data_IF_053188002195
#
_entry.id   IF_053188002195
#
_cell.length_a   1.000
_cell.length_b   1.000
_cell.length_c   1.000
_cell.angle_alpha   90.00
_cell.angle_beta   90.00
_cell.angle_gamma   90.00
#
_symmetry.space_group_name_H-M   'P 1'
#
loop_
_entity.id
_entity.type
_entity.pdbx_description
1 polymer ?
#
# COMPACT_ATOMS: atom_id res chain seq x y z
N UNK A 1 -23.75 3.26 -13.29
CA UNK A 1 -23.17 2.66 -13.70
C UNK A 1 -21.78 3.55 -12.94
N UNK A 2 -21.42 2.91 -11.06
CA UNK A 2 -20.15 3.44 -11.00
C UNK A 2 -20.76 3.77 -9.34
N UNK A 3 -20.20 2.42 -8.60
CA UNK A 3 -20.58 2.72 -7.35
C UNK A 3 -20.24 3.87 -6.20
N UNK A 4 -20.53 4.11 -5.15
CA UNK A 4 -20.61 4.97 -4.40
C UNK A 4 -18.75 5.13 -3.91
N UNK A 5 -18.13 4.12 -3.96
CA UNK A 5 -17.02 3.89 -3.86
C UNK A 5 -15.63 3.71 -4.38
N UNK A 6 -15.86 4.10 -6.14
CA UNK A 6 -15.37 4.30 -7.16
C UNK A 6 -15.03 5.19 -7.36
N UNK A 7 -14.39 6.33 -6.26
CA UNK A 7 -13.90 7.90 -6.59
C UNK A 7 -12.86 7.58 -6.01
N UNK A 8 -11.40 7.47 -7.14
CA UNK A 8 -10.19 7.99 -6.83
C UNK A 8 -9.57 8.77 -5.59
N UNK A 9 -10.39 10.00 -5.34
CA UNK A 9 -10.90 10.99 -4.38
C UNK A 9 -10.65 10.40 -3.12
N UNK A 10 -11.24 9.27 -2.87
CA UNK A 10 -11.77 8.79 -1.20
C UNK A 10 -10.39 7.97 -1.18
N UNK A 11 -9.84 7.30 -1.90
CA UNK A 11 -8.46 6.83 -1.65
C UNK A 11 -6.91 7.22 -1.72
N UNK A 12 -7.36 8.87 -1.45
CA UNK A 12 -6.06 9.92 -1.64
C UNK A 12 -6.38 10.19 -0.02
N UNK A 13 -4.79 10.67 0.48
CA UNK A 13 -5.30 11.74 1.61
C UNK A 13 -5.22 13.17 1.17
N UNK A 14 -5.92 13.64 -0.05
CA UNK A 14 -6.18 14.67 -0.31
C UNK A 14 -7.48 15.62 0.63
N UNK A 15 -8.80 15.16 1.03
CA UNK A 15 -8.81 15.79 1.85
C UNK A 15 -9.05 15.88 3.17
N UNK A 16 -9.65 16.83 3.80
CA UNK A 16 -9.60 17.21 5.33
C UNK A 16 -9.81 16.04 6.36
N UNK A 17 -11.00 15.20 5.56
CA UNK A 17 -11.68 13.89 6.17
C UNK A 17 -10.81 12.54 6.19
N UNK A 18 -10.16 12.25 4.38
CA UNK A 18 -8.98 11.37 4.72
C UNK A 18 -7.76 11.76 5.16
N UNK A 19 -7.48 12.69 6.01
CA UNK A 19 -6.24 13.15 6.58
C UNK A 19 -6.71 12.46 7.96
N UNK A 20 -7.95 12.85 8.70
CA UNK A 20 -8.54 12.46 9.87
C UNK A 20 -8.47 10.82 9.71
N UNK A 21 -9.25 10.27 9.07
CA UNK A 21 -9.13 8.77 8.71
C UNK A 21 -7.36 8.22 8.48
N UNK A 22 -7.15 8.71 8.01
CA UNK A 22 -5.44 8.21 7.84
C UNK A 22 -4.41 8.01 9.16
N UNK A 23 -4.81 9.52 9.90
CA UNK A 23 -4.09 9.38 11.04
C UNK A 23 -5.04 8.32 12.02
N UNK A 24 -6.40 8.55 12.40
CA UNK A 24 -7.39 7.71 13.05
C UNK A 24 -6.42 6.10 12.56
N UNK A 25 -6.12 5.76 11.39
CA UNK A 25 -6.24 4.31 10.89
C UNK A 25 -4.98 4.04 11.69
N UNK A 26 -3.60 4.65 11.30
CA UNK A 26 -2.22 4.91 11.78
C UNK A 26 -2.41 4.68 13.28
N UNK A 27 -3.22 5.62 14.35
CA UNK A 27 -3.54 5.49 16.06
C UNK A 27 -4.30 4.19 16.61
N UNK A 28 -5.07 3.48 15.29
CA UNK A 28 -5.36 2.20 15.69
C UNK A 28 -4.46 1.31 15.41
N UNK A 29 -4.03 1.39 14.63
CA UNK A 29 -2.65 -0.11 14.30
C UNK A 29 -1.96 -0.25 15.49
N UNK A 30 -1.20 1.40 16.03
CA UNK A 30 -0.79 1.80 17.06
C UNK A 30 -1.32 1.20 18.71
N UNK A 31 -2.68 0.79 18.69
CA UNK A 31 -3.03 0.14 19.54
C UNK A 31 -3.28 1.53 20.90
N UNK A 32 -3.46 2.95 20.11
CA UNK A 32 -3.53 4.13 20.65
C UNK A 32 -4.89 4.51 20.60
N UNK A 33 -5.48 4.32 19.65
CA UNK A 33 -7.47 4.81 20.06
C UNK A 33 -7.49 3.62 18.65
N UNK A 34 -8.78 2.95 20.27
CA UNK A 34 -9.94 2.07 18.89
C UNK A 34 -10.94 2.65 18.17
N UNK A 35 -11.05 2.81 16.73
CA UNK A 35 -11.90 3.38 16.22
C UNK A 35 -12.57 2.36 15.01
N UNK A 36 -14.07 2.68 15.04
CA UNK A 36 -15.19 1.66 14.62
C UNK A 36 -14.65 1.28 13.63
N UNK A 37 -14.58 0.34 13.30
CA UNK A 37 -14.57 0.11 10.88
C UNK A 37 -15.39 0.48 10.61
N UNK A 38 -15.21 1.35 9.01
CA UNK A 38 -15.83 1.86 8.17
C UNK A 38 -15.89 0.75 7.08
N UNK A 39 -17.10 0.70 6.78
CA UNK A 39 -16.99 -0.55 5.27
C UNK A 39 -16.47 0.41 3.70
N UNK A 40 -15.62 1.11 4.03
CA UNK A 40 -14.88 2.21 3.06
C UNK A 40 -13.22 1.68 2.65
N UNK A 41 -12.54 1.77 2.05
CA UNK A 41 -10.77 1.60 1.81
C UNK A 41 -10.55 2.67 2.83
N UNK A 42 -9.92 2.18 4.10
CA UNK A 42 -8.88 2.85 4.61
C UNK A 42 -7.53 3.86 3.51
N UNK A 43 -8.41 4.83 4.05
CA UNK A 43 -7.59 6.04 3.25
C UNK A 43 -5.63 5.48 3.62
N UNK A 44 -5.43 5.52 4.89
CA UNK A 44 -4.16 5.02 4.97
C UNK A 44 -3.47 3.83 3.64
N UNK A 45 -4.69 2.66 3.63
CA UNK A 45 -4.08 1.68 2.55
C UNK A 45 -3.88 1.85 1.28
N UNK A 46 -5.02 3.31 0.53
CA UNK A 46 -4.88 3.81 -0.72
C UNK A 46 -3.30 5.06 -0.83
N UNK A 47 -3.24 5.74 0.30
CA UNK A 47 -2.13 6.40 0.53
C UNK A 47 -0.86 5.75 0.38
N UNK A 48 -0.70 4.18 1.22
CA UNK A 48 0.46 3.06 1.22
C UNK A 48 0.89 2.90 -0.48
N UNK A 49 -0.35 2.36 -1.08
CA UNK A 49 -0.32 2.10 -2.10
C UNK A 49 0.53 3.25 -3.16
N UNK A 50 -0.16 4.27 -2.89
CA UNK A 50 0.17 5.19 -4.19
C UNK A 50 2.14 5.84 -3.72
N UNK A 51 2.22 5.35 -2.30
CA UNK A 51 3.72 5.52 -1.94
C UNK A 51 4.42 4.33 -2.62
N UNK A 52 3.91 3.08 -2.61
CA UNK A 52 4.56 1.82 -2.80
C UNK A 52 5.51 1.83 -4.39
N UNK A 53 4.15 2.31 -5.33
CA UNK A 53 3.98 2.52 -6.67
C UNK A 53 4.74 3.30 -6.64
N UNK A 54 4.90 4.20 -6.33
CA UNK A 54 6.19 5.58 -6.99
C UNK A 54 7.73 4.99 -7.14
N UNK A 55 7.39 4.37 -5.47
CA UNK A 55 8.95 3.72 -4.97
C UNK A 55 9.36 2.66 -5.72
N UNK A 56 8.13 1.95 -6.61
CA UNK A 56 8.33 0.65 -7.44
C UNK A 56 8.90 1.41 -8.86
N UNK A 57 8.71 2.37 -9.46
CA UNK A 57 9.50 3.17 -10.46
C UNK A 57 10.72 3.67 -10.14
N UNK A 58 11.04 4.17 -9.54
CA UNK A 58 12.66 4.39 -8.71
C UNK A 58 13.02 2.70 -8.41
N UNK A 59 12.92 1.66 -8.39
CA UNK A 59 13.23 0.43 -7.80
C UNK A 59 13.57 0.01 -9.09
N UNK A 60 12.76 0.09 -10.08
CA UNK A 60 13.05 -0.31 -11.71
C UNK A 60 14.07 0.76 -12.29
N UNK A 61 13.69 2.14 -12.38
CA UNK A 61 14.97 2.89 -12.87
C UNK A 61 16.68 2.70 -12.25
N UNK A 62 16.81 2.55 -10.68
CA UNK A 62 18.07 2.00 -10.54
C UNK A 62 18.47 0.80 -11.06
N UNK A 63 17.66 -0.39 -11.02
CA UNK A 63 17.70 -1.66 -10.90
C UNK A 63 18.17 -1.78 -12.85
N UNK A 64 17.60 -1.08 -13.30
CA UNK A 64 17.87 -0.88 -15.11
C UNK A 64 18.91 -0.31 -15.36
N UNK A 65 19.43 0.47 -14.66
CA UNK A 65 21.29 1.42 -14.79
C UNK A 65 21.62 0.46 -14.04
N UNK A 66 21.48 -0.53 -12.70
CA UNK A 66 22.40 -0.84 -12.75
C UNK A 66 23.17 -2.41 -13.62
N UNK A 67 21.73 -3.19 -14.56
CA UNK A 67 21.96 -4.28 -15.49
C UNK A 67 22.84 -4.03 -16.31
N UNK A 68 22.58 -2.72 -17.29
CA UNK A 68 23.21 -2.22 -17.62
C UNK A 68 24.46 -1.72 -18.20
N UNK A 69 25.63 -2.04 -17.12
CA UNK A 69 26.74 -1.21 -16.97
C UNK A 69 27.23 -0.55 -18.56
N UNK A 70 27.62 -1.49 -19.43
CA UNK A 70 27.92 -1.76 -20.99
C UNK A 70 27.28 -0.56 -21.78
N UNK A 71 25.94 -0.21 -21.74
CA UNK A 71 25.32 0.55 -22.35
C UNK A 71 25.67 2.06 -22.12
N UNK A 72 26.17 2.59 -23.00
CA UNK A 72 26.46 4.17 -23.03
C UNK A 72 25.23 5.24 -22.83
N UNK A 73 23.88 4.79 -23.51
CA UNK A 73 22.42 5.53 -23.10
C UNK A 73 22.08 4.96 -21.93
N UNK A 74 21.81 3.73 -21.51
CA UNK A 74 21.28 3.54 -19.70
C UNK A 74 22.76 4.02 -18.99
N UNK A 75 23.75 4.14 -19.14
CA UNK A 75 24.63 5.09 -18.27
C UNK A 75 24.80 6.59 -18.36
N UNK A 76 24.45 7.15 -19.49
CA UNK A 76 24.11 8.70 -19.54
C UNK A 76 22.31 8.80 -18.96
N UNK A 77 21.58 8.56 -19.05
CA UNK A 77 19.92 8.61 -18.50
C UNK A 77 20.14 8.22 -17.02
N UNK A 78 20.49 6.97 -16.32
CA UNK A 78 21.20 6.85 -14.96
C UNK A 78 21.75 7.33 -14.08
N UNK A 79 22.85 8.02 -15.11
CA UNK A 79 23.99 9.27 -14.27
C UNK A 79 23.45 10.49 -14.30
N UNK A 80 22.29 10.91 -14.95
CA UNK A 80 21.80 11.98 -14.66
C UNK A 80 20.42 12.36 -13.48
N UNK A 81 20.15 10.67 -13.19
CA UNK A 81 19.21 10.82 -12.51
C UNK A 81 20.09 10.37 -10.95
N UNK A 82 20.70 9.51 -11.06
CA UNK A 82 21.79 8.87 -9.89
C UNK A 82 23.04 9.52 -9.66
N UNK A 83 23.20 10.30 -10.77
CA UNK A 83 24.88 10.21 -10.39
C UNK A 83 25.91 9.71 -10.43
N UNK A 84 26.24 8.84 -9.87
CA UNK A 84 27.07 7.24 -9.53
C UNK A 84 26.35 6.30 -9.24
N UNK A 85 27.08 5.39 -9.78
CA UNK A 85 26.43 3.69 -9.94
C UNK A 85 26.75 2.99 -8.07
N UNK A 86 26.93 4.07 -8.25
CA UNK A 86 27.05 3.81 -6.25
C UNK A 86 25.86 4.01 -5.54
N UNK A 87 26.11 5.51 -5.85
CA UNK A 87 24.68 5.87 -5.24
C UNK A 87 22.95 5.19 -5.57
N UNK A 88 23.28 4.51 -6.51
CA UNK A 88 22.27 3.91 -7.44
C UNK A 88 22.00 2.99 -6.54
N UNK A 89 23.49 1.88 -6.40
CA UNK A 89 23.12 0.71 -5.98
C UNK A 89 22.73 0.85 -4.00
N UNK A 90 23.26 2.07 -3.48
CA UNK A 90 22.68 2.65 -2.08
C UNK A 90 21.24 2.69 -2.04
N UNK A 91 20.84 3.54 -3.22
CA UNK A 91 19.07 3.74 -3.16
C UNK A 91 18.58 2.63 -3.29
N UNK A 92 19.04 1.82 -4.62
CA UNK A 92 18.48 0.23 -4.81
C UNK A 92 18.05 -0.78 -3.24
N UNK A 93 19.20 -0.83 -2.37
CA UNK A 93 19.58 -1.53 -1.03
C UNK A 93 18.86 -1.15 -0.69
N UNK A 94 18.66 0.52 0.02
CA UNK A 94 17.73 0.81 1.06
C UNK A 94 15.96 0.40 0.49
N UNK A 95 15.76 0.76 -0.92
CA UNK A 95 14.26 0.48 -1.15
C UNK A 95 13.95 -1.39 -0.93
N UNK A 96 15.07 -2.01 -1.50
CA UNK A 96 14.93 -3.41 -1.24
C UNK A 96 14.26 -4.21 0.38
N UNK A 97 15.19 -3.23 1.27
CA UNK A 97 14.79 -3.48 2.38
C UNK A 97 13.35 -2.69 2.92
N UNK A 98 12.96 -1.69 2.53
CA UNK A 98 11.46 -0.92 2.23
C UNK A 98 10.73 -2.05 2.08
N UNK A 99 10.73 -2.55 1.15
CA UNK A 99 9.69 -3.75 0.18
C UNK A 99 9.48 -4.81 1.11
N UNK A 100 10.92 -5.25 1.57
CA UNK A 100 10.68 -6.22 2.61
C UNK A 100 9.73 -6.04 3.42
N UNK A 101 10.21 -4.58 4.33
CA UNK A 101 9.43 -4.49 5.44
C UNK A 101 8.02 -4.26 4.91
N UNK A 102 7.61 -3.87 4.15
CA UNK A 102 6.37 -3.31 3.74
C UNK A 102 5.31 -4.48 3.39
N UNK A 103 6.00 -5.30 2.60
CA UNK A 103 5.66 -7.05 2.62
C UNK A 103 5.33 -7.90 4.06
N UNK A 104 6.51 -7.85 5.18
CA UNK A 104 6.32 -8.02 6.25
C UNK A 104 4.87 -7.93 7.40
N UNK A 105 5.15 -6.51 7.07
CA UNK A 105 3.37 -5.58 7.61
C UNK A 105 2.60 -5.66 6.82
N UNK A 106 2.34 -5.82 5.65
CA UNK A 106 1.13 -5.54 4.59
C UNK A 106 0.53 -7.05 5.14
N UNK A 107 1.04 -8.27 5.34
CA UNK A 107 0.84 -9.38 4.93
C UNK A 107 0.45 -9.43 7.10
N UNK A 108 1.36 -9.01 7.45
CA UNK A 108 0.31 -8.75 9.22
C UNK A 108 -0.98 -8.39 9.01
N UNK A 109 -1.00 -6.59 8.84
CA UNK A 109 -2.16 -6.58 8.71
C UNK A 109 -3.40 -7.42 8.13
N UNK A 110 -3.17 -7.97 7.05
CA UNK A 110 -3.86 -8.38 6.29
C UNK A 110 -4.43 -9.49 6.52
N UNK A 111 -3.62 -10.38 7.24
CA UNK A 111 -4.01 -11.69 8.28
C UNK A 111 -4.87 -11.04 9.84
N UNK A 112 -4.19 -9.96 10.35
CA UNK A 112 -4.78 -9.69 11.68
C UNK A 112 -6.37 -8.67 11.38
N UNK A 113 -6.55 -8.13 9.89
CA UNK A 113 -8.05 -7.95 9.92
C UNK A 113 -8.82 -8.71 9.33
N UNK A 114 -8.78 -10.18 9.13
CA UNK A 114 -9.33 -11.32 8.52
C UNK A 114 -9.43 -11.98 9.73
N UNK A 115 -8.32 -12.38 10.94
CA UNK A 115 -8.77 -12.72 12.43
C UNK A 115 -9.36 -11.89 12.85
N UNK A 116 -9.44 -10.45 13.22
CA UNK A 116 -10.28 -9.84 13.91
C UNK A 116 -11.70 -8.95 13.95
N UNK A 117 -11.79 -9.25 12.20
CA UNK A 117 -13.34 -8.65 12.02
C UNK A 117 -13.77 -10.00 11.52
N UNK A 118 -13.00 -11.29 11.04
CA UNK A 118 -13.79 -12.18 10.63
C UNK A 118 -14.58 -11.93 8.58
N UNK A 119 -14.04 -10.59 8.28
CA UNK A 119 -13.98 -10.25 7.05
C UNK A 119 -14.03 -11.19 5.82
N UNK A 120 -12.98 -12.18 6.30
CA UNK A 120 -12.48 -13.15 4.84
C UNK A 120 -12.14 -12.56 4.02
N UNK A 121 -10.94 -11.19 4.13
CA UNK A 121 -10.08 -10.69 3.02
C UNK A 121 -9.40 -11.13 2.41
N UNK A 122 -8.19 -12.29 2.95
CA UNK A 122 -7.51 -12.98 2.35
C UNK A 122 -8.04 -13.92 1.88
N UNK A 123 -9.12 -14.77 2.52
CA UNK A 123 -10.20 -15.24 1.32
C UNK A 123 -10.56 -15.16 0.28
N UNK A 124 -11.24 -14.06 0.43
CA UNK A 124 -11.55 -13.28 -0.87
C UNK A 124 -10.56 -12.87 -1.64
N UNK A 125 -9.25 -12.50 -1.54
CA UNK A 125 -8.22 -12.67 -2.50
C UNK A 125 -8.00 -13.71 -3.53
N UNK A 126 -8.00 -14.93 -2.82
CA UNK A 126 -7.70 -16.60 -2.79
C UNK A 126 -9.33 -17.12 -3.77
N UNK A 127 -10.57 -16.79 -3.19
CA UNK A 127 -11.95 -17.29 -3.65
C UNK A 127 -12.10 -16.57 -4.92
N UNK A 128 -12.14 -15.55 -4.70
CA UNK A 128 -12.70 -14.15 -5.32
C UNK A 128 -13.92 -13.41 -5.38
N UNK A 129 -14.60 -14.27 -3.33
CA UNK A 129 -15.88 -14.16 -3.02
C UNK A 129 -15.80 -13.25 -1.45
N UNK A 130 -16.42 -12.33 -1.40
CA UNK A 130 -16.61 -11.76 -0.19
C UNK A 130 -17.98 -11.93 0.51
N UNK A 131 -17.53 -12.75 1.43
CA UNK A 131 -18.98 -12.86 2.62
C UNK A 131 -19.28 -11.94 3.32
N UNK A 132 -20.84 -11.47 3.00
CA UNK A 132 -21.33 -10.29 3.59
C UNK A 132 -22.51 -11.24 4.91
N UNK A 133 -21.54 -10.72 6.06
CA UNK A 133 -22.54 -11.23 7.02
C UNK A 133 -23.40 -10.38 7.21
N UNK A 134 -24.78 -10.41 6.60
CA UNK A 134 -25.83 -10.38 6.86
C UNK A 134 -26.59 -10.61 8.26
N UNK A 135 -26.23 -9.40 9.54
CA UNK A 135 -26.94 -9.89 10.49
C UNK A 135 -28.50 -9.86 10.04
N UNK A 136 -29.28 -10.84 10.31
CA UNK A 136 -30.61 -11.13 10.60
C UNK A 136 -31.31 -10.40 11.09
N UNK A 137 -32.59 -9.38 10.21
CA UNK A 137 -33.03 -8.82 11.75
C UNK A 137 -33.29 -9.67 12.25
N UNK A 138 -33.69 -9.59 13.86
CA UNK A 138 -34.06 -10.09 14.73
C UNK A 138 -35.56 -9.55 14.61
N UNK A 139 -36.29 -11.31 14.19
CA UNK A 139 -37.42 -11.73 13.93
C UNK A 139 -38.09 -11.75 15.39
N UNK A 140 -38.66 -10.67 15.71
CA UNK A 140 -39.75 -10.64 17.30
C UNK A 140 -41.13 -10.99 16.93
#
# INVERSE_FOLDING_TARGET
>A
FGNRQERITDALPVTKRNIKNFWGAILNYLYVKFHVPRLGHNALAGTTYLVTFLLSMVMIASGFYLLYPESVQVQAWGGAVFGSQQNARFVHFILMFYYIFFAMVHIYIAIWNDVMFGEGLVSAIISGSKFLHIKRPRVD
#
